data_IF_092791726225
#
_entry.id   IF_092791726225
#
_cell.length_a   1.000
_cell.length_b   1.000
_cell.length_c   1.000
_cell.angle_alpha   90.00
_cell.angle_beta   90.00
_cell.angle_gamma   90.00
#
_symmetry.space_group_name_H-M   'P 1'
#
loop_
_entity.id
_entity.type
_entity.pdbx_description
1 polymer ?
#
# COMPACT_ATOMS: atom_id res chain seq x y z
N UNK A 1 8.55 21.58 -0.82
CA UNK A 1 7.65 20.24 -1.00
C UNK A 1 7.70 19.74 0.11
N UNK A 2 6.35 19.06 -0.17
CA UNK A 2 5.30 18.08 1.43
C UNK A 2 6.36 16.70 1.25
N UNK A 3 7.02 16.62 2.72
CA UNK A 3 7.34 15.28 2.85
C UNK A 3 6.64 14.99 4.03
N UNK A 4 5.60 13.73 3.93
CA UNK A 4 5.23 12.75 4.74
C UNK A 4 5.85 11.39 4.71
N UNK A 5 5.81 10.96 6.18
CA UNK A 5 5.67 9.13 5.97
C UNK A 5 7.20 8.68 5.64
N UNK A 6 8.46 9.99 4.61
CA UNK A 6 9.64 9.70 4.26
C UNK A 6 8.98 9.94 2.71
N UNK A 7 7.81 10.34 2.26
CA UNK A 7 7.65 10.27 0.83
C UNK A 7 7.19 11.76 0.38
N UNK A 8 7.86 12.24 -0.65
CA UNK A 8 7.71 13.11 -1.47
C UNK A 8 6.09 13.47 -2.10
N UNK A 9 5.46 14.47 -1.94
CA UNK A 9 4.01 14.52 -2.33
C UNK A 9 4.10 15.09 -3.61
N UNK A 10 3.73 14.81 -4.62
CA UNK A 10 3.24 15.52 -5.70
C UNK A 10 2.74 16.91 -5.55
N UNK A 11 3.74 17.86 -6.24
CA UNK A 11 2.84 19.18 -6.00
C UNK A 11 1.60 19.69 -6.43
N UNK A 12 1.33 19.41 -7.52
CA UNK A 12 0.37 19.35 -8.65
C UNK A 12 -0.88 18.93 -8.49
N UNK A 13 -0.96 17.80 -7.56
CA UNK A 13 -2.15 16.83 -7.07
C UNK A 13 -2.78 17.48 -5.93
N UNK A 14 -3.88 17.34 -5.85
CA UNK A 14 -4.90 17.93 -4.94
C UNK A 14 -4.18 16.73 -3.23
N UNK A 15 -4.79 17.24 -2.09
CA UNK A 15 -4.06 17.16 -1.24
C UNK A 15 -4.34 15.23 -1.06
N UNK A 16 -5.71 15.34 -1.32
CA UNK A 16 -6.82 14.06 -1.28
C UNK A 16 -6.30 13.05 -1.82
N UNK A 17 -5.46 13.41 -3.11
CA UNK A 17 -5.00 12.31 -4.16
C UNK A 17 -3.58 11.87 -4.21
N UNK A 18 -3.17 13.12 -3.52
CA UNK A 18 -1.65 12.83 -3.22
C UNK A 18 -0.94 12.14 -1.86
N UNK A 19 -2.04 12.05 -0.64
CA UNK A 19 -2.09 11.04 0.06
C UNK A 19 -2.03 9.45 0.08
N UNK A 20 -2.43 9.48 -0.76
CA UNK A 20 -2.72 7.95 -1.27
C UNK A 20 -1.55 7.53 -2.25
N UNK A 21 -0.51 8.31 -2.21
CA UNK A 21 0.77 8.17 -2.47
C UNK A 21 1.50 7.38 -1.27
N UNK A 22 1.32 7.66 -0.73
CA UNK A 22 1.93 6.74 0.97
C UNK A 22 1.39 4.71 1.46
N UNK A 23 2.18 4.22 1.07
CA UNK A 23 1.58 3.29 1.02
C UNK A 23 0.86 2.62 2.71
N UNK A 24 -0.42 2.24 2.27
CA UNK A 24 -1.35 2.26 3.59
C UNK A 24 -2.46 3.11 3.82
N UNK A 25 -1.80 4.31 2.83
CA UNK A 25 -3.18 5.46 2.67
C UNK A 25 -4.29 5.24 1.72
N UNK A 26 -5.48 5.04 1.45
CA UNK A 26 -6.09 4.56 0.45
C UNK A 26 -6.90 5.85 0.14
N UNK A 27 -7.49 6.83 -0.60
CA UNK A 27 -8.88 7.54 -0.36
C UNK A 27 -9.77 7.49 0.34
N UNK A 28 -10.08 6.89 1.34
CA UNK A 28 -11.61 7.13 1.83
C UNK A 28 -10.60 7.44 3.29
N UNK A 29 -9.27 6.25 3.24
CA UNK A 29 -8.27 6.79 5.02
C UNK A 29 -7.88 8.32 4.69
N UNK A 30 -6.98 8.92 3.52
CA UNK A 30 -7.09 9.92 3.51
C UNK A 30 -7.87 11.30 3.67
N UNK A 31 -9.23 10.87 3.27
CA UNK A 31 -10.58 12.01 3.91
C UNK A 31 -10.28 11.97 4.78
N UNK A 32 -10.52 11.15 5.43
CA UNK A 32 -10.48 10.36 7.21
C UNK A 32 -9.36 11.57 7.75
N UNK A 33 -8.14 11.46 7.27
CA UNK A 33 -7.02 12.15 8.04
C UNK A 33 -7.51 13.64 7.44
N UNK A 34 -7.67 14.38 6.61
CA UNK A 34 -7.92 15.53 6.11
C UNK A 34 -8.75 16.39 7.30
N UNK A 35 -10.16 15.03 7.30
CA UNK A 35 -11.07 15.64 8.05
C UNK A 35 -10.79 15.96 9.53
N UNK A 36 -10.12 16.00 9.61
CA UNK A 36 -9.62 15.16 11.78
C UNK A 36 -8.47 16.14 11.22
N UNK A 37 -8.04 16.78 10.06
CA UNK A 37 -6.59 17.86 10.30
C UNK A 37 -7.39 19.16 9.81
N UNK A 38 -8.86 19.15 9.35
CA UNK A 38 -9.37 20.19 8.95
C UNK A 38 -8.80 21.11 8.04
N UNK A 39 -8.33 20.28 6.96
CA UNK A 39 -7.54 20.65 5.65
C UNK A 39 -9.01 20.28 4.58
N UNK A 40 -8.96 20.89 3.73
CA UNK A 40 -9.67 21.10 2.72
C UNK A 40 -9.40 20.12 1.87
N UNK A 41 -9.85 19.33 1.18
CA UNK A 41 -9.56 17.98 0.54
C UNK A 41 -9.10 18.53 -1.41
N UNK A 42 -9.73 19.91 -1.49
CA UNK A 42 -9.78 20.10 -3.04
C UNK A 42 -8.35 20.78 -3.03
N UNK A 43 -7.22 21.03 -1.77
CA UNK A 43 -6.00 21.99 -2.00
C UNK A 43 -4.81 21.41 -2.61
N UNK A 44 -4.49 22.06 -3.22
CA UNK A 44 -3.57 21.67 -4.19
C UNK A 44 -2.20 21.43 -2.77
N UNK A 45 -1.20 20.31 -3.28
CA UNK A 45 0.02 20.27 -2.12
C UNK A 45 0.99 21.45 -2.18
N UNK A 46 0.90 22.08 -3.55
CA UNK A 46 1.97 23.15 -3.27
C UNK A 46 1.27 24.72 -2.85
N UNK A 47 -0.49 24.79 -2.49
CA UNK A 47 -1.31 25.21 -1.62
C UNK A 47 -1.14 25.67 -0.47
N UNK A 48 -0.42 24.12 0.05
CA UNK A 48 -1.11 23.89 1.84
C UNK A 48 0.27 24.89 2.33
N UNK A 49 0.25 25.26 4.07
CA UNK A 49 0.62 25.49 4.68
C UNK A 49 1.50 24.88 5.35
N UNK A 50 2.19 25.35 6.31
CA UNK A 50 3.35 24.25 6.55
C UNK A 50 2.19 23.92 8.59
N UNK A 51 1.51 24.78 9.05
CA UNK A 51 0.67 24.14 9.61
C UNK A 51 -0.22 23.17 9.40
N UNK A 52 -0.63 23.27 8.37
CA UNK A 52 -1.89 22.55 7.57
C UNK A 52 -1.13 21.12 7.41
N UNK A 53 0.54 20.81 7.01
CA UNK A 53 1.07 19.56 7.13
C UNK A 53 1.54 19.35 7.64
N UNK A 54 1.66 19.88 8.89
CA UNK A 54 2.37 19.70 10.48
C UNK A 54 1.17 18.97 11.02
N UNK A 55 0.01 19.23 10.69
CA UNK A 55 -1.32 18.76 11.66
C UNK A 55 -1.90 17.29 11.12
N UNK A 56 -1.23 16.89 9.80
CA UNK A 56 -1.48 16.10 8.77
C UNK A 56 -0.29 15.16 9.11
N UNK A 57 0.82 15.66 9.27
CA UNK A 57 2.00 14.39 9.65
C UNK A 57 1.47 13.91 10.90
N UNK A 58 1.28 15.14 11.90
CA UNK A 58 1.11 14.70 13.21
C UNK A 58 0.04 13.31 13.52
N UNK A 59 -1.19 13.59 12.45
CA UNK A 59 -2.43 12.42 12.82
C UNK A 59 -1.82 11.12 11.97
N UNK A 60 -0.50 11.07 10.91
CA UNK A 60 -0.02 9.93 10.54
C UNK A 60 0.52 9.13 11.14
N UNK A 61 1.36 9.96 11.91
CA UNK A 61 2.71 9.72 12.83
C UNK A 61 1.76 8.92 14.27
N UNK A 62 1.10 9.38 14.84
CA UNK A 62 0.56 9.09 15.89
C UNK A 62 -0.41 7.61 16.05
N UNK A 63 -1.48 8.20 14.48
CA UNK A 63 -2.32 6.80 14.60
C UNK A 63 -2.26 6.19 13.41
N UNK A 64 -1.65 5.97 13.08
CA UNK A 64 -1.57 5.55 11.49
C UNK A 64 -0.57 4.64 11.05
N UNK A 65 -0.48 3.51 10.98
CA UNK A 65 0.96 2.23 10.24
C UNK A 65 0.86 2.54 9.08
N UNK A 66 1.57 2.80 8.60
CA UNK A 66 2.55 3.34 7.05
C UNK A 66 3.69 3.19 6.21
N UNK A 67 4.09 2.86 5.42
CA UNK A 67 5.12 2.67 4.75
C UNK A 67 6.39 1.32 5.22
N UNK A 68 6.81 1.57 5.40
CA UNK A 68 7.84 0.57 5.78
C UNK A 68 7.52 -0.23 6.81
N UNK A 69 6.50 0.53 7.88
CA UNK A 69 6.20 0.23 9.20
C UNK A 69 4.92 -1.19 8.76
N UNK A 70 4.36 -0.76 8.22
CA UNK A 70 3.24 -1.60 7.41
C UNK A 70 3.66 -2.59 6.69
N UNK A 71 4.36 -2.28 5.72
CA UNK A 71 5.39 -3.72 5.02
C UNK A 71 5.79 -4.55 6.17
N UNK A 72 6.40 -4.10 7.02
CA UNK A 72 7.19 -5.07 7.96
C UNK A 72 6.09 -5.62 8.65
N UNK A 73 5.06 -5.07 9.19
CA UNK A 73 3.74 -5.99 10.19
C UNK A 73 3.34 -6.96 9.28
N UNK A 74 3.24 -6.29 7.59
CA UNK A 74 2.76 -7.37 6.65
C UNK A 74 2.98 -9.03 5.97
N UNK A 75 4.75 -8.58 6.05
CA UNK A 75 5.44 -9.60 6.16
C UNK A 75 5.35 -10.46 7.29
N UNK A 76 5.72 -9.99 8.60
CA UNK A 76 5.67 -10.72 9.88
C UNK A 76 4.28 -11.62 9.64
N UNK A 77 2.99 -10.86 9.45
CA UNK A 77 1.52 -11.62 9.27
C UNK A 77 1.88 -12.80 8.21
N UNK A 78 2.52 -12.56 6.96
CA UNK A 78 2.77 -13.61 6.20
C UNK A 78 3.31 -14.71 6.58
N UNK A 79 4.91 -14.34 7.11
CA UNK A 79 5.72 -15.75 7.63
C UNK A 79 4.98 -16.16 9.20
N UNK A 80 4.10 -15.32 10.10
CA UNK A 80 3.53 -16.58 10.87
C UNK A 80 2.42 -17.35 10.23
N UNK A 81 1.54 -17.09 9.09
CA UNK A 81 0.79 -18.31 8.56
C UNK A 81 1.82 -18.99 7.81
N UNK A 82 2.78 -18.91 7.06
CA UNK A 82 3.97 -20.07 6.72
C UNK A 82 4.58 -20.83 8.04
N UNK A 83 4.89 -19.84 9.15
CA UNK A 83 5.68 -21.06 10.30
C UNK A 83 4.34 -21.66 11.06
N UNK A 84 2.91 -21.44 10.85
CA UNK A 84 1.80 -22.32 11.55
C UNK A 84 1.31 -23.33 10.67
N UNK A 85 1.95 -23.48 9.15
CA UNK A 85 1.52 -24.17 7.95
C UNK A 85 0.31 -24.63 7.66
N UNK A 86 -0.18 -23.29 8.20
CA UNK A 86 -2.08 -23.26 7.29
C UNK A 86 -2.08 -23.30 6.16
N UNK A 87 -3.39 -23.47 5.55
CA UNK A 87 -3.48 -23.24 4.19
C UNK A 87 -3.05 -21.90 3.74
N UNK A 88 -3.26 -21.06 4.04
CA UNK A 88 -3.15 -19.65 3.24
C UNK A 88 -1.25 -19.54 3.37
N UNK A 89 -0.84 -20.19 4.48
CA UNK A 89 0.59 -20.17 4.67
C UNK A 89 1.03 -21.06 3.64
N UNK A 90 0.91 -22.32 3.51
CA UNK A 90 1.44 -23.15 2.38
C UNK A 90 0.91 -22.15 0.70
N UNK A 91 -0.34 -21.49 0.52
CA UNK A 91 -0.39 -20.72 -0.51
C UNK A 91 0.80 -20.11 -0.78
N UNK A 92 0.94 -18.94 0.14
CA UNK A 92 2.18 -18.39 0.29
C UNK A 92 3.57 -18.65 -0.04
N UNK A 93 3.76 -19.66 0.53
CA UNK A 93 5.01 -20.48 0.77
C UNK A 93 5.08 -20.68 -1.22
N UNK A 94 4.20 -21.17 -1.78
CA UNK A 94 3.99 -21.72 -2.76
C UNK A 94 4.05 -20.90 -4.02
N UNK A 95 3.92 -19.86 -3.68
CA UNK A 95 3.94 -18.33 -4.31
C UNK A 95 2.47 -18.43 -5.33
N UNK A 96 1.70 -19.57 -5.01
CA UNK A 96 -0.14 -19.30 -5.24
C UNK A 96 -0.71 -18.50 -4.99
N UNK A 97 -2.21 -18.14 -5.52
CA UNK A 97 -3.04 -17.19 -5.13
C UNK A 97 -3.49 -17.96 -3.77
N UNK A 98 -3.92 -17.14 -2.81
CA UNK A 98 -4.35 -17.92 -1.36
C UNK A 98 -6.15 -17.58 -0.97
N UNK A 99 -6.67 -16.93 -2.32
CA UNK A 99 -8.15 -16.42 -1.96
C UNK A 99 -9.19 -17.40 -2.76
N UNK A 100 -8.20 -18.71 -3.02
CA UNK A 100 -9.29 -19.47 -3.50
C UNK A 100 -9.60 -19.22 -5.82
N UNK A 101 -8.37 -18.61 -6.01
CA UNK A 101 -8.60 -18.01 -7.15
C UNK A 101 -8.19 -19.24 -8.20
N UNK A 102 -9.08 -19.06 -9.71
CA UNK A 102 -8.02 -20.16 -10.66
C UNK A 102 -6.81 -20.08 -10.09
N UNK A 103 -6.21 -21.11 -10.94
CA UNK A 103 -4.41 -21.24 -11.13
C UNK A 103 -4.24 -21.66 -12.53
N UNK A 104 -5.37 -22.81 -13.29
CA UNK A 104 -5.46 -22.99 -14.65
C UNK A 104 -4.87 -21.97 -15.96
N UNK A 105 -6.39 -21.19 -15.62
CA UNK A 105 -6.12 -19.95 -15.87
C UNK A 105 -6.11 -18.36 -14.99
N UNK A 106 -5.62 -17.54 -15.77
CA UNK A 106 -5.06 -16.35 -15.25
C UNK A 106 -4.15 -16.22 -14.21
N UNK A 107 -4.76 -15.74 -12.49
CA UNK A 107 -3.34 -16.07 -11.75
C UNK A 107 -2.44 -14.92 -11.82
N UNK A 108 -2.05 -14.20 -12.53
CA UNK A 108 -0.88 -13.54 -13.36
C UNK A 108 -0.22 -12.84 -11.82
N UNK A 109 -0.85 -12.11 -11.14
CA UNK A 109 -0.37 -11.07 -10.11
C UNK A 109 0.72 -12.04 -9.25
N UNK A 110 0.13 -13.37 -8.79
CA UNK A 110 0.86 -14.28 -8.24
C UNK A 110 2.19 -15.04 -8.90
N UNK A 111 1.73 -15.69 -9.76
CA UNK A 111 2.90 -16.27 -10.99
C UNK A 111 3.86 -15.84 -11.48
N UNK A 112 3.67 -14.44 -12.22
CA UNK A 112 4.00 -13.49 -12.81
C UNK A 112 4.00 -13.95 -14.25
N UNK A 113 4.35 -13.10 -15.06
CA UNK A 113 4.33 -13.17 -16.67
C UNK A 113 4.64 -14.59 -17.20
N UNK A 114 3.89 -14.88 -18.05
CA UNK A 114 3.87 -16.50 -18.97
C UNK A 114 5.10 -16.44 -19.33
N UNK A 115 5.95 -17.76 -18.80
CA UNK A 115 7.08 -18.32 -19.39
C UNK A 115 6.75 -19.63 -20.53
N UNK A 116 7.45 -19.24 -21.43
CA UNK A 116 7.49 -20.38 -22.47
C UNK A 116 8.47 -21.62 -21.83
N UNK A 117 8.04 -22.72 -21.88
CA UNK A 117 9.20 -23.65 -22.02
C UNK A 117 9.48 -24.25 -22.93
N UNK A 118 10.81 -24.38 -23.11
CA UNK A 118 11.15 -24.82 -24.35
C UNK A 118 10.97 -26.56 -24.64
N UNK A 119 9.78 -26.65 -25.70
CA UNK A 119 10.00 -27.92 -26.01
C UNK A 119 10.57 -28.84 -26.65
N UNK A 120 10.60 -29.90 -26.07
CA UNK A 120 11.71 -30.89 -26.63
C UNK A 120 11.74 -31.01 -28.29
N UNK A 121 12.37 -30.45 -29.10
CA UNK A 121 12.73 -30.88 -30.62
C UNK A 121 12.57 -32.36 -30.99
N UNK A 122 11.68 -32.77 -31.95
CA UNK A 122 11.60 -33.94 -32.17
C UNK A 122 12.45 -34.19 -33.58
#
# INVERSE_FOLDING_TARGET
MARIAGIDLPIAKRIEIALTYIFGIGRPKAQSILTRAKVDFGTKVRDLTEDEVGRIRRIITSEETVEGDLRKNVSMDIKRLMDIGCYRGLRHRKGLPVRGQRTHTNARTRKGKRKTVAGKKK
#
